data_IF_026603293592
#
_entry.id   IF_026603293592
#
_cell.length_a   1.000
_cell.length_b   1.000
_cell.length_c   1.000
_cell.angle_alpha   90.00
_cell.angle_beta   90.00
_cell.angle_gamma   90.00
#
_symmetry.space_group_name_H-M   'P 1'
#
loop_
_entity.id
_entity.type
_entity.pdbx_description
1 polymer ?
2 water ?
#
# COMPACT_ATOMS: atom_id res chain seq x y z
N UNK A 1 -14.11 -5.75 23.65
CA UNK A 1 -12.65 -5.46 23.67
C UNK A 1 -12.37 -4.03 23.22
N UNK A 2 -11.44 -3.37 23.91
CA UNK A 2 -11.22 -1.93 23.80
C UNK A 2 -9.86 -1.71 23.15
N UNK A 3 -9.57 -0.48 22.69
CA UNK A 3 -8.31 -0.30 21.99
C UNK A 3 -7.69 1.06 22.26
N UNK A 4 -6.36 1.08 22.16
CA UNK A 4 -5.56 2.27 22.30
C UNK A 4 -4.79 2.51 21.00
N UNK A 5 -4.75 3.78 20.59
CA UNK A 5 -4.05 4.19 19.39
C UNK A 5 -2.88 5.07 19.79
N UNK A 6 -1.66 4.66 19.44
CA UNK A 6 -0.50 5.51 19.60
C UNK A 6 -0.23 6.25 18.28
N UNK A 7 -0.60 7.53 18.22
CA UNK A 7 -0.43 8.38 17.06
C UNK A 7 -1.78 8.95 16.62
N UNK A 8 -1.85 10.28 16.42
CA UNK A 8 -3.10 10.93 16.05
C UNK A 8 -2.93 11.77 14.78
N UNK A 9 -1.84 11.53 14.02
CA UNK A 9 -1.44 12.40 12.92
C UNK A 9 -2.29 12.23 11.64
N UNK A 10 -3.62 12.42 11.77
CA UNK A 10 -4.57 12.45 10.65
C UNK A 10 -5.13 11.06 10.43
N UNK A 11 -4.20 10.11 10.20
CA UNK A 11 -4.56 8.72 10.03
C UNK A 11 -5.09 8.17 11.35
N UNK A 12 -4.20 8.13 12.36
CA UNK A 12 -4.54 7.63 13.70
C UNK A 12 -5.88 8.21 14.16
N UNK A 13 -6.10 9.48 13.82
CA UNK A 13 -7.29 10.17 14.25
C UNK A 13 -8.46 9.49 13.56
N UNK A 14 -8.32 9.39 12.23
CA UNK A 14 -9.32 8.76 11.38
C UNK A 14 -9.60 7.34 11.86
N UNK A 15 -8.53 6.58 12.10
CA UNK A 15 -8.61 5.25 12.69
C UNK A 15 -9.47 5.28 13.95
N UNK A 16 -9.12 6.20 14.86
CA UNK A 16 -9.84 6.33 16.12
C UNK A 16 -11.31 6.62 15.85
N UNK A 17 -11.57 7.73 15.14
CA UNK A 17 -12.93 8.17 14.83
C UNK A 17 -13.80 7.00 14.38
N UNK A 18 -13.22 6.13 13.53
CA UNK A 18 -13.96 5.04 12.93
C UNK A 18 -14.29 4.00 13.98
N UNK A 19 -13.31 3.76 14.88
CA UNK A 19 -13.44 2.76 15.93
C UNK A 19 -14.49 3.14 16.97
N UNK A 20 -14.68 4.45 17.19
CA UNK A 20 -15.64 4.92 18.18
C UNK A 20 -17.05 4.74 17.61
N UNK A 21 -17.25 5.15 16.36
CA UNK A 21 -18.56 4.98 15.75
C UNK A 21 -18.85 3.51 15.52
N UNK A 22 -17.83 2.64 15.47
CA UNK A 22 -18.04 1.21 15.33
C UNK A 22 -18.64 0.63 16.63
N UNK A 23 -18.33 1.25 17.77
CA UNK A 23 -18.94 0.91 19.05
C UNK A 23 -17.94 0.44 20.11
N UNK A 24 -16.74 1.04 20.15
CA UNK A 24 -15.62 0.54 20.92
C UNK A 24 -15.08 1.64 21.83
N UNK A 25 -14.62 1.25 23.04
CA UNK A 25 -13.91 2.17 23.91
C UNK A 25 -12.51 2.43 23.34
N UNK A 26 -12.16 3.70 23.24
CA UNK A 26 -10.94 4.12 22.60
C UNK A 26 -10.19 5.07 23.51
N UNK A 27 -8.87 4.96 23.44
CA UNK A 27 -7.97 5.67 24.30
C UNK A 27 -6.82 6.07 23.39
N UNK A 28 -6.46 7.35 23.36
CA UNK A 28 -5.47 7.78 22.40
C UNK A 28 -4.23 8.24 23.13
N UNK A 29 -3.19 8.58 22.36
CA UNK A 29 -2.00 9.20 22.88
C UNK A 29 -1.18 9.74 21.72
N UNK A 30 -0.52 10.89 21.92
CA UNK A 30 0.22 11.54 20.86
C UNK A 30 1.45 12.20 21.49
N UNK A 31 2.61 12.10 20.82
CA UNK A 31 3.83 12.75 21.28
C UNK A 31 3.74 14.25 21.00
N UNK A 32 3.02 14.62 19.94
CA UNK A 32 2.80 16.02 19.59
C UNK A 32 1.79 16.63 20.56
N UNK A 33 0.93 15.76 21.15
CA UNK A 33 0.16 15.98 22.36
C UNK A 33 -1.14 16.76 22.14
N UNK A 34 -1.05 18.04 21.77
CA UNK A 34 -2.21 18.91 21.58
C UNK A 34 -3.14 18.35 20.50
N UNK A 35 -2.52 17.70 19.49
CA UNK A 35 -3.21 17.22 18.29
C UNK A 35 -4.24 16.15 18.63
N UNK A 36 -4.17 15.58 19.83
CA UNK A 36 -5.12 14.56 20.27
C UNK A 36 -6.29 15.19 21.04
N UNK A 37 -6.23 16.51 21.27
CA UNK A 37 -7.24 17.20 22.05
C UNK A 37 -8.63 16.91 21.49
N UNK A 38 -8.91 17.26 20.21
CA UNK A 38 -10.21 17.02 19.58
C UNK A 38 -10.85 15.64 19.76
N UNK A 39 -10.01 14.58 19.71
CA UNK A 39 -10.46 13.21 19.86
C UNK A 39 -11.25 13.05 21.16
N UNK A 40 -10.82 13.74 22.21
CA UNK A 40 -11.54 13.75 23.46
C UNK A 40 -12.99 14.16 23.24
N UNK A 41 -13.19 15.27 22.52
CA UNK A 41 -14.51 15.81 22.24
C UNK A 41 -15.38 14.78 21.53
N UNK A 42 -14.76 13.99 20.63
CA UNK A 42 -15.44 12.91 19.93
C UNK A 42 -15.96 11.90 20.95
N UNK A 43 -15.05 11.39 21.78
CA UNK A 43 -15.42 10.53 22.89
C UNK A 43 -14.28 9.58 23.29
N UNK A 44 -13.05 10.08 23.30
CA UNK A 44 -11.89 9.24 23.50
C UNK A 44 -11.04 9.75 24.64
N UNK A 45 -10.87 8.89 25.66
CA UNK A 45 -9.88 9.11 26.69
C UNK A 45 -8.52 9.41 26.04
N UNK A 46 -7.93 10.54 26.40
CA UNK A 46 -6.53 10.79 26.06
C UNK A 46 -5.68 10.29 27.22
N UNK A 47 -4.35 10.23 27.05
CA UNK A 47 -3.51 9.53 28.02
C UNK A 47 -2.17 10.25 28.22
N UNK A 48 -1.88 10.58 29.48
CA UNK A 48 -0.58 11.06 29.91
C UNK A 48 0.52 10.48 29.02
N UNK A 49 0.67 9.15 29.00
CA UNK A 49 1.87 8.54 28.46
C UNK A 49 1.56 7.35 27.55
N UNK A 50 2.59 6.86 26.82
CA UNK A 50 2.55 5.54 26.21
C UNK A 50 2.11 4.48 27.21
N UNK A 51 2.82 4.43 28.35
CA UNK A 51 2.62 3.41 29.37
C UNK A 51 1.14 3.28 29.73
N UNK A 52 0.48 4.42 29.98
CA UNK A 52 -0.92 4.41 30.39
C UNK A 52 -1.79 3.98 29.20
N UNK A 53 -1.38 4.40 27.99
CA UNK A 53 -2.10 4.04 26.79
C UNK A 53 -2.07 2.53 26.63
N UNK A 54 -0.86 1.97 26.52
CA UNK A 54 -0.67 0.52 26.43
C UNK A 54 -1.50 -0.18 27.50
N UNK A 55 -1.47 0.36 28.72
CA UNK A 55 -2.07 -0.29 29.89
C UNK A 55 -3.60 -0.25 29.81
N UNK A 56 -4.16 0.74 29.11
CA UNK A 56 -5.59 0.96 29.13
C UNK A 56 -6.37 -0.17 28.46
N UNK A 57 -5.76 -0.80 27.45
CA UNK A 57 -6.52 -1.62 26.51
C UNK A 57 -5.72 -2.88 26.15
N UNK A 58 -6.37 -4.00 25.75
CA UNK A 58 -5.66 -5.20 25.26
C UNK A 58 -5.18 -5.17 23.81
N UNK A 59 -5.80 -4.31 22.99
CA UNK A 59 -5.40 -4.15 21.61
C UNK A 59 -4.80 -2.77 21.39
N UNK A 60 -3.57 -2.74 20.91
CA UNK A 60 -2.88 -1.49 20.65
C UNK A 60 -2.60 -1.31 19.16
N UNK A 61 -3.25 -0.34 18.53
CA UNK A 61 -2.99 0.01 17.15
C UNK A 61 -1.97 1.14 17.09
N UNK A 62 -0.75 0.89 16.63
CA UNK A 62 0.26 1.94 16.49
C UNK A 62 -0.01 2.71 15.20
N UNK A 63 0.20 4.04 15.22
CA UNK A 63 0.05 4.87 14.03
C UNK A 63 1.05 6.02 14.01
N UNK A 64 2.36 5.70 14.00
CA UNK A 64 3.42 6.70 14.17
C UNK A 64 4.25 6.83 12.90
N UNK A 65 5.02 7.93 12.79
CA UNK A 65 5.78 8.19 11.57
C UNK A 65 6.33 6.87 11.01
N UNK A 66 7.38 6.31 11.62
CA UNK A 66 8.01 5.12 11.06
C UNK A 66 8.14 4.05 12.15
N UNK A 67 9.02 3.05 11.92
CA UNK A 67 9.24 1.96 12.84
C UNK A 67 10.18 2.41 13.98
N UNK A 68 11.24 3.18 13.64
CA UNK A 68 12.18 3.68 14.63
C UNK A 68 11.38 4.28 15.79
N UNK A 69 10.41 5.16 15.46
CA UNK A 69 9.66 5.89 16.46
C UNK A 69 8.79 4.93 17.28
N UNK A 70 8.13 3.99 16.59
CA UNK A 70 7.26 3.04 17.25
C UNK A 70 8.05 2.12 18.17
N UNK A 71 9.29 1.78 17.79
CA UNK A 71 10.19 1.02 18.64
C UNK A 71 10.43 1.81 19.93
N UNK A 72 10.81 3.08 19.76
CA UNK A 72 11.11 3.97 20.87
C UNK A 72 9.89 4.21 21.78
N UNK A 73 8.69 4.21 21.20
CA UNK A 73 7.49 4.56 21.96
C UNK A 73 7.02 3.36 22.80
N UNK A 74 7.26 2.12 22.37
CA UNK A 74 6.75 0.99 23.14
C UNK A 74 7.90 0.37 23.95
N UNK A 75 9.12 0.89 23.78
CA UNK A 75 10.21 0.65 24.72
C UNK A 75 9.86 1.21 26.10
N UNK A 76 8.97 2.21 26.15
CA UNK A 76 8.64 2.94 27.37
C UNK A 76 7.47 2.30 28.15
N UNK A 77 7.21 1.01 27.98
CA UNK A 77 6.00 0.45 28.54
C UNK A 77 6.29 -0.48 29.72
N UNK A 78 7.50 -1.06 29.73
CA UNK A 78 7.96 -1.88 30.84
C UNK A 78 7.42 -3.30 30.68
N UNK A 79 6.10 -3.39 30.50
CA UNK A 79 5.42 -4.64 30.18
C UNK A 79 4.35 -4.41 29.12
N UNK A 80 4.45 -5.20 28.06
CA UNK A 80 3.57 -5.09 26.92
C UNK A 80 2.94 -6.46 26.70
N UNK A 81 3.02 -7.29 27.75
CA UNK A 81 2.89 -8.73 27.63
C UNK A 81 1.42 -9.14 27.61
N UNK A 82 1.14 -10.15 26.80
CA UNK A 82 -0.22 -10.60 26.59
C UNK A 82 -1.06 -9.59 25.82
N UNK A 83 -0.44 -8.52 25.31
CA UNK A 83 -1.12 -7.53 24.51
C UNK A 83 -0.97 -7.83 23.01
N UNK A 84 -1.92 -7.30 22.24
CA UNK A 84 -1.89 -7.38 20.79
C UNK A 84 -1.38 -6.03 20.24
N UNK A 85 -0.24 -6.08 19.56
CA UNK A 85 0.29 -4.90 18.89
C UNK A 85 0.01 -5.01 17.39
N UNK A 86 -0.70 -4.01 16.85
CA UNK A 86 -1.05 -3.92 15.45
C UNK A 86 -0.46 -2.63 14.89
N UNK A 87 0.69 -2.78 14.21
CA UNK A 87 1.50 -1.67 13.71
C UNK A 87 1.19 -1.37 12.24
N UNK A 88 0.65 -0.17 11.96
CA UNK A 88 0.26 0.18 10.60
C UNK A 88 1.25 1.18 10.02
N UNK A 89 2.54 0.94 10.23
CA UNK A 89 3.55 1.77 9.62
C UNK A 89 4.00 1.12 8.33
N UNK A 90 4.17 1.96 7.30
CA UNK A 90 4.74 1.54 6.03
C UNK A 90 6.25 1.45 6.20
N UNK A 91 6.89 0.46 5.55
CA UNK A 91 8.33 0.26 5.67
C UNK A 91 8.78 -0.99 4.93
N UNK A 92 10.01 -1.45 5.23
CA UNK A 92 10.54 -2.61 4.52
C UNK A 92 9.97 -3.88 5.16
N UNK A 93 10.02 -5.03 4.49
CA UNK A 93 9.69 -6.29 5.15
C UNK A 93 10.65 -6.58 6.30
N UNK A 94 11.94 -6.26 6.11
CA UNK A 94 12.95 -6.46 7.14
C UNK A 94 12.53 -5.74 8.42
N UNK A 95 12.25 -4.43 8.31
CA UNK A 95 11.75 -3.62 9.41
C UNK A 95 10.59 -4.30 10.14
N UNK A 96 9.68 -4.91 9.37
CA UNK A 96 8.48 -5.54 9.91
C UNK A 96 8.81 -6.86 10.60
N UNK A 97 9.90 -7.50 10.19
CA UNK A 97 10.20 -8.83 10.68
C UNK A 97 10.99 -8.66 11.98
N UNK A 98 11.93 -7.71 11.99
CA UNK A 98 12.65 -7.33 13.20
C UNK A 98 11.63 -6.96 14.28
N UNK A 99 10.70 -6.06 13.94
CA UNK A 99 9.78 -5.50 14.92
C UNK A 99 8.81 -6.57 15.44
N UNK A 100 8.44 -7.51 14.58
CA UNK A 100 7.56 -8.59 14.99
C UNK A 100 8.24 -9.51 15.99
N UNK A 101 9.53 -9.78 15.74
CA UNK A 101 10.31 -10.70 16.55
C UNK A 101 10.55 -10.09 17.93
N UNK A 102 10.67 -8.76 17.94
CA UNK A 102 10.81 -7.99 19.16
C UNK A 102 9.51 -8.04 19.96
N UNK A 103 8.37 -7.79 19.34
CA UNK A 103 7.14 -7.77 20.10
C UNK A 103 6.88 -9.15 20.70
N UNK A 104 7.23 -10.17 19.93
CA UNK A 104 7.04 -11.55 20.34
C UNK A 104 7.83 -11.86 21.61
N UNK A 105 9.00 -11.22 21.73
CA UNK A 105 9.95 -11.49 22.80
C UNK A 105 9.66 -10.69 24.08
N UNK A 106 8.72 -9.74 24.02
CA UNK A 106 8.21 -9.12 25.22
C UNK A 106 6.85 -9.71 25.58
N UNK A 107 6.63 -10.99 25.21
CA UNK A 107 5.40 -11.75 25.47
C UNK A 107 4.15 -11.12 24.87
N UNK A 108 4.29 -10.34 23.79
CA UNK A 108 3.16 -9.72 23.09
C UNK A 108 2.88 -10.37 21.73
N UNK A 109 1.61 -10.31 21.30
CA UNK A 109 1.20 -10.76 19.97
C UNK A 109 1.31 -9.60 18.95
N UNK A 110 1.62 -9.95 17.69
CA UNK A 110 1.83 -8.96 16.64
C UNK A 110 1.03 -9.22 15.36
N UNK A 111 0.77 -8.14 14.62
CA UNK A 111 0.16 -8.17 13.31
C UNK A 111 0.63 -6.91 12.59
N UNK A 112 1.30 -7.05 11.44
CA UNK A 112 1.82 -5.89 10.72
C UNK A 112 0.77 -5.47 9.70
N UNK A 113 0.68 -4.16 9.47
CA UNK A 113 -0.45 -3.57 8.76
C UNK A 113 0.09 -2.69 7.65
N UNK A 114 -0.77 -2.39 6.67
CA UNK A 114 -0.43 -1.46 5.59
C UNK A 114 -1.71 -0.92 4.99
N UNK A 115 -1.77 0.41 4.86
CA UNK A 115 -3.03 1.10 4.70
C UNK A 115 -3.08 1.74 3.31
N UNK A 116 -3.95 1.18 2.47
CA UNK A 116 -4.26 1.75 1.18
C UNK A 116 -5.51 2.61 1.34
N UNK A 117 -5.27 3.87 1.69
CA UNK A 117 -6.35 4.83 1.89
C UNK A 117 -5.77 6.16 2.37
N UNK A 118 -6.43 7.23 1.91
CA UNK A 118 -6.27 8.55 2.50
C UNK A 118 -7.05 8.55 3.82
N UNK A 119 -6.53 9.24 4.87
CA UNK A 119 -7.26 9.47 6.12
C UNK A 119 -8.77 9.66 5.98
N UNK A 120 -9.19 10.58 5.10
CA UNK A 120 -10.60 10.88 4.88
C UNK A 120 -11.34 9.64 4.37
N UNK A 121 -10.64 8.68 3.74
CA UNK A 121 -11.25 7.52 3.12
C UNK A 121 -11.72 6.47 4.13
N UNK A 122 -11.26 6.58 5.38
CA UNK A 122 -11.20 5.45 6.31
C UNK A 122 -12.59 4.92 6.61
N UNK A 123 -13.56 5.80 6.83
CA UNK A 123 -14.89 5.31 7.12
C UNK A 123 -15.50 4.57 5.93
N UNK A 124 -15.09 4.97 4.72
CA UNK A 124 -15.92 4.83 3.54
C UNK A 124 -15.50 3.65 2.65
N UNK A 125 -16.22 3.53 1.52
CA UNK A 125 -16.07 2.44 0.57
C UNK A 125 -14.65 2.43 -0.02
N UNK A 126 -14.05 3.62 -0.16
CA UNK A 126 -12.79 3.80 -0.86
C UNK A 126 -11.55 3.45 -0.02
N UNK A 127 -11.62 2.41 0.84
CA UNK A 127 -10.60 2.18 1.84
C UNK A 127 -10.22 0.70 1.96
N UNK A 128 -8.91 0.44 2.05
CA UNK A 128 -8.46 -0.91 2.34
C UNK A 128 -7.20 -0.95 3.21
N UNK A 129 -7.17 -1.96 4.10
CA UNK A 129 -6.03 -2.26 4.93
C UNK A 129 -5.68 -3.73 4.75
N UNK A 130 -4.39 -4.01 4.56
CA UNK A 130 -3.85 -5.35 4.58
C UNK A 130 -3.10 -5.60 5.88
N UNK A 131 -3.13 -6.86 6.33
CA UNK A 131 -2.41 -7.30 7.51
C UNK A 131 -1.61 -8.56 7.20
N UNK A 132 -0.44 -8.75 7.84
CA UNK A 132 0.26 -10.02 7.76
C UNK A 132 0.93 -10.37 9.09
N UNK A 133 1.14 -11.67 9.32
CA UNK A 133 1.75 -12.17 10.55
C UNK A 133 0.97 -13.37 11.09
N UNK A 134 1.09 -13.65 12.40
CA UNK A 134 0.32 -14.69 13.04
C UNK A 134 -1.16 -14.53 12.66
N UNK A 135 -1.71 -15.55 12.01
CA UNK A 135 -3.08 -15.52 11.56
C UNK A 135 -4.03 -15.73 12.75
N UNK A 136 -3.57 -16.44 13.78
CA UNK A 136 -4.29 -16.54 15.04
C UNK A 136 -4.69 -15.15 15.54
N UNK A 137 -3.81 -14.17 15.33
CA UNK A 137 -4.05 -12.83 15.85
C UNK A 137 -5.17 -12.14 15.06
N UNK A 138 -5.02 -12.15 13.73
CA UNK A 138 -5.97 -11.55 12.82
C UNK A 138 -7.34 -12.15 13.08
N UNK A 139 -7.40 -13.45 13.35
CA UNK A 139 -8.66 -14.09 13.72
C UNK A 139 -9.27 -13.46 14.98
N UNK A 140 -8.44 -12.95 15.88
CA UNK A 140 -8.89 -12.44 17.17
C UNK A 140 -9.23 -10.96 17.08
N UNK A 141 -8.93 -10.30 15.95
CA UNK A 141 -9.17 -8.86 15.85
C UNK A 141 -9.98 -8.49 14.62
N UNK A 142 -10.27 -9.46 13.73
CA UNK A 142 -11.06 -9.22 12.52
C UNK A 142 -12.30 -8.39 12.82
N UNK A 143 -13.09 -8.86 13.80
CA UNK A 143 -14.39 -8.28 14.05
C UNK A 143 -14.21 -6.83 14.50
N UNK A 144 -13.11 -6.56 15.24
CA UNK A 144 -12.93 -5.25 15.84
C UNK A 144 -12.36 -4.28 14.81
N UNK A 145 -11.64 -4.80 13.79
CA UNK A 145 -10.88 -3.95 12.88
C UNK A 145 -11.53 -3.84 11.49
N UNK A 146 -12.25 -4.88 11.04
CA UNK A 146 -12.78 -4.86 9.69
C UNK A 146 -13.66 -3.63 9.51
N UNK A 147 -14.47 -3.23 10.52
CA UNK A 147 -15.37 -2.08 10.38
C UNK A 147 -14.81 -0.75 9.88
N UNK A 148 -13.51 -0.55 10.05
CA UNK A 148 -12.91 0.74 9.78
C UNK A 148 -12.42 0.83 8.34
N UNK A 149 -12.50 -0.26 7.57
CA UNK A 149 -12.21 -0.19 6.15
C UNK A 149 -13.20 -1.06 5.38
N UNK A 150 -13.47 -0.62 4.15
CA UNK A 150 -14.34 -1.34 3.22
C UNK A 150 -13.77 -2.73 2.92
N UNK A 151 -12.43 -2.83 2.87
CA UNK A 151 -11.73 -4.06 2.52
C UNK A 151 -10.54 -4.29 3.45
N UNK A 152 -10.55 -5.46 4.08
CA UNK A 152 -9.57 -5.79 5.10
C UNK A 152 -9.21 -7.26 4.96
N UNK A 153 -7.92 -7.49 4.71
CA UNK A 153 -7.46 -8.76 4.19
C UNK A 153 -6.14 -9.17 4.86
N UNK A 154 -6.14 -10.38 5.40
CA UNK A 154 -4.93 -11.01 5.88
C UNK A 154 -4.19 -11.60 4.70
N UNK A 155 -2.99 -11.07 4.42
CA UNK A 155 -2.30 -11.37 3.18
C UNK A 155 -1.08 -12.27 3.37
N UNK A 156 -0.94 -12.96 4.50
CA UNK A 156 0.12 -13.95 4.63
C UNK A 156 0.85 -13.93 5.98
N UNK A 157 1.51 -15.05 6.28
CA UNK A 157 2.10 -15.30 7.58
C UNK A 157 3.44 -14.57 7.73
N UNK A 158 4.05 -14.19 6.60
CA UNK A 158 5.24 -13.36 6.65
C UNK A 158 4.83 -11.98 7.17
N UNK A 159 5.36 -11.53 8.33
CA UNK A 159 5.12 -10.16 8.82
C UNK A 159 5.39 -9.07 7.79
N UNK A 160 6.45 -9.25 6.99
CA UNK A 160 6.85 -8.24 6.04
C UNK A 160 5.94 -8.17 4.81
N UNK A 161 4.92 -9.04 4.73
CA UNK A 161 4.18 -9.24 3.50
C UNK A 161 3.28 -8.05 3.16
N UNK A 162 2.65 -7.44 4.16
CA UNK A 162 1.77 -6.31 3.87
C UNK A 162 2.60 -5.12 3.38
N UNK A 163 3.88 -5.10 3.76
CA UNK A 163 4.79 -4.04 3.38
C UNK A 163 5.35 -4.24 1.97
N UNK A 164 5.48 -5.52 1.57
CA UNK A 164 5.96 -5.85 0.24
C UNK A 164 4.90 -5.40 -0.76
N UNK A 165 3.67 -5.73 -0.46
CA UNK A 165 2.56 -5.47 -1.37
C UNK A 165 2.27 -3.98 -1.43
N UNK A 166 2.41 -3.28 -0.27
CA UNK A 166 2.18 -1.84 -0.24
C UNK A 166 3.27 -1.12 -1.02
N UNK A 167 4.50 -1.65 -0.97
CA UNK A 167 5.58 -1.17 -1.82
C UNK A 167 5.22 -1.38 -3.28
N UNK A 168 4.91 -2.63 -3.61
CA UNK A 168 4.55 -3.01 -4.97
C UNK A 168 3.43 -2.12 -5.51
N UNK A 169 2.31 -2.04 -4.78
CA UNK A 169 1.10 -1.40 -5.27
C UNK A 169 1.22 0.13 -5.30
N UNK A 170 1.87 0.71 -4.29
CA UNK A 170 1.87 2.14 -4.14
C UNK A 170 3.08 2.73 -4.85
N UNK A 171 4.16 1.94 -4.95
CA UNK A 171 5.41 2.44 -5.50
C UNK A 171 5.65 1.95 -6.93
N UNK A 172 5.95 0.66 -7.04
CA UNK A 172 6.23 -0.02 -8.30
C UNK A 172 5.16 0.24 -9.35
N UNK A 173 3.89 0.05 -8.93
CA UNK A 173 2.74 0.25 -9.80
C UNK A 173 2.25 1.70 -9.77
N UNK A 174 1.63 2.10 -8.65
CA UNK A 174 0.83 3.32 -8.57
C UNK A 174 1.65 4.55 -8.95
N UNK A 175 2.80 4.74 -8.32
CA UNK A 175 3.54 5.98 -8.45
C UNK A 175 4.10 6.12 -9.85
N UNK A 176 4.61 5.01 -10.39
CA UNK A 176 5.13 4.94 -11.74
C UNK A 176 4.03 5.25 -12.74
N UNK A 177 2.89 4.59 -12.57
CA UNK A 177 1.71 4.88 -13.37
C UNK A 177 1.38 6.37 -13.36
N UNK A 178 1.47 7.01 -12.20
CA UNK A 178 1.15 8.42 -12.08
C UNK A 178 2.21 9.27 -12.80
N UNK A 179 3.43 8.76 -12.90
CA UNK A 179 4.46 9.46 -13.66
C UNK A 179 4.24 9.30 -15.15
N UNK A 180 3.93 8.07 -15.56
CA UNK A 180 3.64 7.74 -16.94
C UNK A 180 2.68 8.75 -17.53
N UNK A 181 1.68 9.14 -16.73
CA UNK A 181 0.66 10.08 -17.16
C UNK A 181 1.21 11.50 -17.28
N UNK A 182 2.30 11.77 -16.56
CA UNK A 182 2.97 13.04 -16.66
C UNK A 182 3.67 13.07 -18.01
N UNK A 183 4.42 12.00 -18.30
CA UNK A 183 5.05 11.87 -19.61
C UNK A 183 4.00 12.04 -20.69
N UNK A 184 2.87 11.37 -20.51
CA UNK A 184 1.78 11.43 -21.46
C UNK A 184 1.40 12.89 -21.71
N UNK A 185 0.95 13.56 -20.65
CA UNK A 185 0.33 14.86 -20.80
C UNK A 185 1.36 15.90 -21.26
N UNK A 186 2.63 15.63 -21.00
CA UNK A 186 3.67 16.54 -21.43
C UNK A 186 3.85 16.41 -22.94
N UNK A 187 3.77 15.16 -23.42
CA UNK A 187 3.84 14.89 -24.85
C UNK A 187 2.69 15.63 -25.54
N UNK A 188 1.47 15.52 -25.00
CA UNK A 188 0.28 16.06 -25.63
C UNK A 188 0.41 17.58 -25.72
N UNK A 189 1.03 18.18 -24.70
CA UNK A 189 1.16 19.61 -24.63
C UNK A 189 2.23 20.09 -25.60
N UNK A 190 3.21 19.20 -25.88
CA UNK A 190 4.35 19.52 -26.73
C UNK A 190 3.98 19.42 -28.21
N UNK A 191 2.83 18.80 -28.52
CA UNK A 191 2.34 18.72 -29.89
C UNK A 191 1.29 19.82 -30.09
N UNK A 192 1.31 20.81 -29.19
CA UNK A 192 0.31 21.88 -29.15
C UNK A 192 -1.10 21.28 -29.31
N UNK A 193 -1.34 20.13 -28.69
CA UNK A 193 -2.68 19.59 -28.52
C UNK A 193 -3.13 19.95 -27.11
N UNK A 194 -4.42 20.24 -26.94
CA UNK A 194 -4.96 20.62 -25.65
C UNK A 194 -5.06 19.43 -24.70
N UNK A 195 -4.40 19.57 -23.54
CA UNK A 195 -4.33 18.53 -22.53
C UNK A 195 -5.74 18.21 -22.00
N UNK A 196 -6.66 19.18 -22.05
CA UNK A 196 -8.01 18.98 -21.55
C UNK A 196 -8.72 17.81 -22.22
N UNK A 197 -8.49 17.64 -23.52
CA UNK A 197 -9.19 16.62 -24.28
C UNK A 197 -8.74 15.21 -23.87
N UNK A 198 -7.91 15.11 -22.85
CA UNK A 198 -7.58 13.75 -22.35
C UNK A 198 -8.50 13.47 -21.14
N UNK A 199 -9.40 14.40 -20.81
CA UNK A 199 -10.16 14.22 -19.57
C UNK A 199 -11.24 13.16 -19.68
N UNK A 200 -11.96 13.09 -20.81
CA UNK A 200 -13.17 12.30 -20.88
C UNK A 200 -12.85 10.81 -20.98
N UNK A 201 -11.64 10.51 -21.46
CA UNK A 201 -11.16 9.15 -21.70
C UNK A 201 -10.53 8.53 -20.46
N UNK A 202 -10.17 9.36 -19.47
CA UNK A 202 -9.44 8.88 -18.31
C UNK A 202 -10.07 7.59 -17.76
N UNK A 203 -11.37 7.58 -17.48
CA UNK A 203 -11.97 6.46 -16.78
C UNK A 203 -12.10 5.23 -17.67
N UNK A 204 -12.15 5.41 -18.99
CA UNK A 204 -12.09 4.30 -19.95
C UNK A 204 -10.75 3.59 -19.81
N UNK A 205 -9.68 4.39 -19.78
CA UNK A 205 -8.32 3.87 -19.71
C UNK A 205 -8.03 3.20 -18.37
N UNK A 206 -8.53 3.77 -17.27
CA UNK A 206 -8.30 3.17 -15.97
C UNK A 206 -9.16 1.91 -15.83
N UNK A 207 -10.41 1.97 -16.31
CA UNK A 207 -11.27 0.81 -16.46
C UNK A 207 -10.60 -0.30 -17.29
N UNK A 208 -9.94 0.07 -18.40
CA UNK A 208 -9.26 -0.91 -19.23
C UNK A 208 -8.05 -1.48 -18.49
N UNK A 209 -7.30 -0.62 -17.79
CA UNK A 209 -6.08 -1.03 -17.11
C UNK A 209 -6.40 -2.08 -16.06
N UNK A 210 -7.54 -1.88 -15.36
CA UNK A 210 -7.94 -2.75 -14.27
C UNK A 210 -8.14 -4.18 -14.78
N UNK A 211 -8.97 -4.31 -15.82
CA UNK A 211 -9.21 -5.57 -16.51
C UNK A 211 -7.88 -6.27 -16.81
N UNK A 212 -6.98 -5.51 -17.46
CA UNK A 212 -5.72 -6.09 -17.91
C UNK A 212 -4.90 -6.53 -16.71
N UNK A 213 -4.92 -5.72 -15.65
CA UNK A 213 -4.22 -6.08 -14.42
C UNK A 213 -4.72 -7.45 -13.96
N UNK A 214 -6.04 -7.62 -13.88
CA UNK A 214 -6.58 -8.90 -13.47
C UNK A 214 -6.04 -9.99 -14.37
N UNK A 215 -5.87 -9.66 -15.66
CA UNK A 215 -5.55 -10.65 -16.65
C UNK A 215 -4.07 -11.02 -16.54
N UNK A 216 -3.23 -10.00 -16.42
CA UNK A 216 -1.82 -10.18 -16.11
C UNK A 216 -1.67 -11.11 -14.90
N UNK A 217 -2.52 -10.92 -13.90
CA UNK A 217 -2.42 -11.67 -12.66
C UNK A 217 -2.67 -13.13 -12.95
N UNK A 218 -3.75 -13.39 -13.71
CA UNK A 218 -4.12 -14.73 -14.13
C UNK A 218 -2.91 -15.39 -14.79
N UNK A 219 -2.28 -14.68 -15.73
CA UNK A 219 -1.17 -15.19 -16.51
C UNK A 219 0.12 -15.33 -15.69
N UNK A 220 0.20 -14.65 -14.54
CA UNK A 220 1.37 -14.80 -13.68
C UNK A 220 1.21 -16.05 -12.81
N UNK A 221 -0.03 -16.30 -12.36
CA UNK A 221 -0.35 -17.49 -11.58
C UNK A 221 -0.17 -18.72 -12.44
N UNK A 222 -0.82 -18.74 -13.61
CA UNK A 222 -0.57 -19.73 -14.64
C UNK A 222 0.77 -19.46 -15.30
N UNK A 223 1.33 -20.46 -15.98
CA UNK A 223 2.46 -20.21 -16.85
C UNK A 223 2.00 -19.65 -18.20
N UNK A 224 0.67 -19.77 -18.44
CA UNK A 224 0.03 -19.63 -19.74
C UNK A 224 0.07 -18.18 -20.24
N UNK A 225 1.07 -17.85 -21.07
CA UNK A 225 1.12 -16.59 -21.82
C UNK A 225 0.74 -16.85 -23.29
N UNK A 226 -0.24 -17.74 -23.51
CA UNK A 226 -0.67 -18.13 -24.85
C UNK A 226 -0.97 -16.85 -25.65
N UNK A 227 -0.37 -16.76 -26.85
CA UNK A 227 -0.32 -15.55 -27.67
C UNK A 227 -1.69 -14.86 -27.73
N UNK A 228 -2.63 -15.48 -28.46
CA UNK A 228 -4.05 -15.11 -28.46
C UNK A 228 -4.34 -13.92 -29.37
N UNK A 229 -3.42 -12.92 -29.44
CA UNK A 229 -3.56 -11.78 -30.34
C UNK A 229 -2.23 -11.02 -30.43
N UNK A 230 -2.09 -9.87 -29.74
CA UNK A 230 -0.97 -8.96 -29.94
C UNK A 230 0.25 -9.47 -29.20
N UNK A 231 1.38 -9.62 -29.90
CA UNK A 231 2.53 -10.32 -29.32
C UNK A 231 3.54 -9.30 -28.80
N UNK A 232 4.52 -9.80 -28.02
CA UNK A 232 5.64 -9.02 -27.55
C UNK A 232 6.25 -8.22 -28.71
N UNK A 233 6.40 -8.85 -29.89
CA UNK A 233 7.07 -8.17 -30.98
C UNK A 233 6.26 -6.96 -31.41
N UNK A 234 4.95 -7.18 -31.57
CA UNK A 234 4.01 -6.15 -31.94
C UNK A 234 4.21 -4.94 -31.02
N UNK A 235 4.21 -5.18 -29.69
CA UNK A 235 4.26 -4.14 -28.67
C UNK A 235 5.61 -3.41 -28.67
N UNK A 236 6.72 -4.15 -28.78
CA UNK A 236 8.03 -3.53 -28.87
C UNK A 236 8.11 -2.52 -30.04
N UNK A 237 7.40 -2.83 -31.14
CA UNK A 237 7.40 -1.98 -32.32
C UNK A 237 6.61 -0.70 -32.07
N UNK A 238 5.40 -0.90 -31.53
CA UNK A 238 4.46 0.17 -31.24
C UNK A 238 5.07 1.19 -30.27
N UNK A 239 5.83 0.67 -29.29
CA UNK A 239 6.37 1.48 -28.21
C UNK A 239 7.62 2.22 -28.68
N UNK A 240 8.46 1.55 -29.47
CA UNK A 240 9.57 2.20 -30.13
C UNK A 240 9.08 3.40 -30.93
N UNK A 241 8.01 3.19 -31.72
CA UNK A 241 7.42 4.22 -32.58
C UNK A 241 6.86 5.38 -31.77
N UNK A 242 6.24 5.06 -30.62
CA UNK A 242 5.73 6.05 -29.68
C UNK A 242 6.85 6.82 -28.99
N UNK A 243 7.87 6.07 -28.51
CA UNK A 243 9.05 6.68 -27.93
C UNK A 243 9.58 7.74 -28.89
N UNK A 244 9.81 7.30 -30.14
CA UNK A 244 10.45 8.14 -31.15
C UNK A 244 9.61 9.39 -31.33
N UNK A 245 8.30 9.18 -31.47
CA UNK A 245 7.39 10.26 -31.74
C UNK A 245 7.43 11.23 -30.56
N UNK A 246 7.59 10.67 -29.35
CA UNK A 246 7.66 11.46 -28.13
C UNK A 246 8.99 12.19 -28.07
N UNK A 247 10.06 11.46 -28.42
CA UNK A 247 11.40 12.03 -28.47
C UNK A 247 11.46 13.19 -29.46
N UNK A 248 11.07 12.95 -30.72
CA UNK A 248 11.03 13.99 -31.74
C UNK A 248 10.24 15.22 -31.26
N UNK A 249 9.28 15.04 -30.36
CA UNK A 249 8.54 16.15 -29.79
C UNK A 249 9.35 16.87 -28.70
N UNK A 250 10.54 16.35 -28.37
CA UNK A 250 11.40 16.96 -27.37
C UNK A 250 10.94 16.57 -25.96
N UNK A 251 11.02 15.27 -25.68
CA UNK A 251 10.57 14.71 -24.42
C UNK A 251 11.50 13.54 -24.08
N UNK A 252 12.08 13.55 -22.89
CA UNK A 252 13.11 12.57 -22.54
C UNK A 252 12.51 11.18 -22.56
N UNK A 253 11.21 11.08 -22.19
CA UNK A 253 10.43 9.87 -22.39
C UNK A 253 11.13 8.69 -21.74
N UNK A 254 11.50 8.90 -20.48
CA UNK A 254 12.38 7.97 -19.78
C UNK A 254 11.60 6.72 -19.36
N UNK A 255 10.35 6.93 -18.89
CA UNK A 255 9.48 5.83 -18.53
C UNK A 255 9.22 4.97 -19.76
N UNK A 256 9.01 5.62 -20.92
CA UNK A 256 8.78 4.88 -22.14
C UNK A 256 10.02 4.09 -22.53
N UNK A 257 11.20 4.71 -22.44
CA UNK A 257 12.41 3.99 -22.79
C UNK A 257 12.54 2.75 -21.92
N UNK A 258 12.28 2.93 -20.62
CA UNK A 258 12.39 1.82 -19.69
C UNK A 258 11.39 0.74 -20.07
N UNK A 259 10.18 1.16 -20.46
CA UNK A 259 9.14 0.23 -20.89
C UNK A 259 9.60 -0.52 -22.14
N UNK A 260 10.22 0.23 -23.07
CA UNK A 260 10.72 -0.35 -24.31
C UNK A 260 11.79 -1.39 -24.01
N UNK A 261 12.78 -0.95 -23.21
CA UNK A 261 13.89 -1.79 -22.79
C UNK A 261 13.32 -3.08 -22.20
N UNK A 262 12.41 -2.96 -21.23
CA UNK A 262 11.81 -4.14 -20.62
C UNK A 262 11.28 -5.08 -21.69
N UNK A 263 10.67 -4.49 -22.73
CA UNK A 263 9.93 -5.25 -23.73
C UNK A 263 10.89 -5.96 -24.70
N UNK A 264 11.99 -5.27 -25.05
CA UNK A 264 12.98 -5.80 -25.97
C UNK A 264 13.71 -6.99 -25.37
N UNK A 265 14.19 -6.81 -24.14
CA UNK A 265 14.77 -7.91 -23.36
C UNK A 265 13.88 -9.15 -23.45
N UNK A 266 12.56 -8.97 -23.35
CA UNK A 266 11.65 -10.11 -23.37
C UNK A 266 11.70 -10.79 -24.73
N UNK A 267 11.83 -9.98 -25.79
CA UNK A 267 11.88 -10.48 -27.16
C UNK A 267 13.22 -11.16 -27.41
N UNK A 268 14.32 -10.47 -27.07
CA UNK A 268 15.68 -10.96 -27.27
C UNK A 268 15.91 -12.28 -26.51
N UNK A 269 15.18 -12.50 -25.42
CA UNK A 269 15.22 -13.76 -24.71
C UNK A 269 14.17 -14.72 -25.28
N UNK A 270 13.64 -14.39 -26.48
CA UNK A 270 12.81 -15.30 -27.25
C UNK A 270 11.40 -15.49 -26.69
N UNK A 271 10.76 -14.39 -26.27
CA UNK A 271 9.34 -14.42 -25.91
C UNK A 271 8.52 -13.58 -26.89
N UNK A 272 9.16 -13.13 -27.98
CA UNK A 272 8.55 -12.20 -28.92
C UNK A 272 7.17 -12.62 -29.40
N UNK A 273 6.84 -13.92 -29.33
CA UNK A 273 5.67 -14.43 -29.99
C UNK A 273 4.61 -14.87 -28.98
N UNK A 274 4.85 -14.59 -27.69
CA UNK A 274 3.84 -14.81 -26.67
C UNK A 274 3.09 -13.49 -26.41
N UNK A 275 2.12 -13.53 -25.48
CA UNK A 275 1.42 -12.34 -25.03
C UNK A 275 2.31 -11.45 -24.16
N UNK A 276 1.92 -10.18 -24.02
CA UNK A 276 2.68 -9.15 -23.32
C UNK A 276 3.02 -9.56 -21.87
N UNK A 277 2.13 -10.32 -21.23
CA UNK A 277 2.33 -10.77 -19.86
C UNK A 277 3.64 -11.53 -19.71
N UNK A 278 4.27 -11.88 -20.82
CA UNK A 278 5.52 -12.63 -20.73
C UNK A 278 6.71 -11.70 -20.57
N UNK A 279 6.52 -10.37 -20.52
CA UNK A 279 7.63 -9.46 -20.25
C UNK A 279 8.16 -9.62 -18.81
N UNK A 280 7.39 -10.32 -17.96
CA UNK A 280 7.71 -10.59 -16.57
C UNK A 280 8.95 -11.47 -16.47
N UNK A 281 9.19 -12.30 -17.47
CA UNK A 281 10.23 -13.32 -17.39
C UNK A 281 11.64 -12.73 -17.45
N UNK A 282 11.75 -11.41 -17.63
CA UNK A 282 13.03 -10.79 -17.94
C UNK A 282 13.22 -9.51 -17.12
N UNK A 283 12.70 -9.51 -15.89
CA UNK A 283 12.75 -8.34 -15.03
C UNK A 283 13.79 -8.51 -13.90
N UNK A 284 14.14 -9.77 -13.59
CA UNK A 284 15.31 -10.07 -12.77
C UNK A 284 16.56 -9.42 -13.36
N UNK A 285 17.43 -8.87 -12.50
CA UNK A 285 18.66 -8.22 -12.92
C UNK A 285 19.67 -9.26 -13.42
N UNK A 286 19.51 -10.51 -12.95
CA UNK A 286 20.15 -11.67 -13.57
C UNK A 286 21.66 -11.60 -13.38
#
# INVERSE_FOLDING_TARGET
MDVSILGTGLMGTALAQALIRSGTKVTVWNRTADRALPLAAAGATVAESPQSAIAASPLIVISLLNYEIAKDVVTEADSIAGKIIVNTATGTPEEANQFAEWIAGRGARYLDGAIAAYPEDIGTESSGINYSGDEDVWEDVQSLLTPIAAQSRYVGARPGAANVIDAAMAGAFFNVALGAFHEAAAYVRSEDVAIAEMRHSLHLWTDKLLELLHEALKAFESGEYETDQATLNVYAAAVEAWQQSMQRAGQRAALMTANLDNLQRACAAGHGDKGIFAQIETLSANPQSAI
#
